data_IF_225664627786
#
_entry.id   IF_225664627786
#
_cell.length_a   1.000
_cell.length_b   1.000
_cell.length_c   1.000
_cell.angle_alpha   90.00
_cell.angle_beta   90.00
_cell.angle_gamma   90.00
#
_symmetry.space_group_name_H-M   'P 1'
#
loop_
_entity.id
_entity.type
_entity.pdbx_description
1 polymer ?
#
# COMPACT_ATOMS: atom_id res chain seq x y z
N UNK A 1 72.52 25.12 6.53
CA UNK A 1 71.76 23.93 5.87
C UNK A 1 70.14 23.55 6.00
N UNK A 2 69.68 24.28 5.07
CA UNK A 2 69.60 23.58 4.01
C UNK A 2 68.91 22.13 3.81
N UNK A 3 67.47 22.29 3.42
CA UNK A 3 66.16 21.94 2.51
C UNK A 3 64.99 22.26 2.57
N UNK A 4 64.13 22.78 1.88
CA UNK A 4 63.48 22.10 0.30
C UNK A 4 62.36 21.61 0.31
N UNK A 5 61.28 22.52 -0.50
CA UNK A 5 59.76 22.54 -1.42
C UNK A 5 59.19 21.47 -0.66
N UNK A 6 57.77 22.06 -0.59
CA UNK A 6 56.68 21.24 -1.92
C UNK A 6 55.61 21.99 -1.55
N UNK A 7 54.90 22.66 -3.01
CA UNK A 7 53.78 23.17 -2.65
C UNK A 7 52.61 22.14 -2.59
N UNK A 8 51.51 22.73 -2.41
CA UNK A 8 50.25 21.84 -2.53
C UNK A 8 48.57 22.69 -2.89
N UNK A 9 48.59 22.81 -4.00
CA UNK A 9 47.13 23.65 -4.17
C UNK A 9 45.77 22.57 -3.87
N UNK A 10 45.14 22.92 -2.81
CA UNK A 10 43.73 22.31 -2.74
C UNK A 10 42.69 23.28 -2.74
N UNK A 11 41.78 23.09 -4.16
CA UNK A 11 40.56 23.62 -4.25
C UNK A 11 39.64 23.06 -4.10
N UNK A 12 39.21 23.69 -2.49
CA UNK A 12 37.46 22.86 -1.84
C UNK A 12 36.59 23.14 -2.88
N UNK A 13 36.35 22.36 -3.34
CA UNK A 13 34.44 21.99 -4.05
C UNK A 13 34.21 21.47 -2.57
N UNK A 14 33.69 22.57 -1.85
CA UNK A 14 32.33 22.08 -1.61
C UNK A 14 31.09 21.46 -2.43
N UNK A 15 31.04 20.35 -2.06
CA UNK A 15 30.05 20.01 -2.66
C UNK A 15 28.51 20.35 -2.41
N UNK A 16 27.77 21.20 -2.86
CA UNK A 16 26.63 21.46 -2.21
C UNK A 16 25.81 20.26 -2.29
N UNK A 17 25.67 19.22 -0.91
CA UNK A 17 24.97 18.58 -1.34
C UNK A 17 23.50 18.62 -1.22
N UNK A 18 22.87 18.34 -2.72
CA UNK A 18 21.89 18.59 -3.11
C UNK A 18 20.70 17.38 -2.71
N UNK A 19 20.05 17.70 -1.60
CA UNK A 19 19.02 16.99 -0.99
C UNK A 19 17.65 16.07 -1.62
N UNK A 20 17.94 16.63 -2.75
CA UNK A 20 17.06 16.28 -3.47
C UNK A 20 16.02 14.12 -3.26
N UNK A 21 17.50 13.79 -2.69
CA UNK A 21 17.35 12.26 -2.66
C UNK A 21 16.40 11.89 -1.29
N UNK A 22 16.14 13.20 -0.54
CA UNK A 22 15.29 12.52 0.80
C UNK A 22 13.91 12.59 0.45
N UNK A 23 12.75 12.96 -0.17
CA UNK A 23 11.78 12.60 -1.03
C UNK A 23 11.23 11.28 -1.29
N UNK A 24 12.42 10.40 -1.47
CA UNK A 24 12.10 9.24 -2.58
C UNK A 24 11.45 7.83 -1.23
N UNK A 25 11.38 7.89 -0.41
CA UNK A 25 10.51 6.71 -0.10
C UNK A 25 9.22 6.71 0.11
N UNK A 26 8.83 8.03 0.65
CA UNK A 26 7.20 8.26 1.45
C UNK A 26 6.23 8.44 0.28
N UNK A 27 6.91 9.09 -1.01
CA UNK A 27 5.94 9.15 -2.25
C UNK A 27 5.68 7.57 -2.89
N UNK A 28 6.70 7.05 -3.28
CA UNK A 28 7.04 5.89 -3.95
C UNK A 28 5.96 4.57 -3.42
N UNK A 29 5.50 4.62 -2.64
CA UNK A 29 4.61 3.07 -1.53
C UNK A 29 2.97 4.33 -1.01
N UNK A 30 2.79 5.74 -1.46
CA UNK A 30 1.58 6.11 -1.21
C UNK A 30 0.51 5.67 -1.75
N UNK A 31 -0.40 5.04 -1.26
CA UNK A 31 -1.81 4.72 -2.18
C UNK A 31 -2.66 5.93 -2.15
N UNK A 32 -2.22 7.14 -1.75
CA UNK A 32 -3.16 8.50 -2.11
C UNK A 32 -3.95 8.52 -3.55
N UNK A 33 -3.31 8.43 -4.53
CA UNK A 33 -4.01 8.73 -5.90
C UNK A 33 -4.87 7.15 -6.39
N UNK A 34 -4.56 6.35 -5.40
CA UNK A 34 -5.90 4.99 -5.36
C UNK A 34 -6.75 5.02 -4.63
N UNK A 35 -6.99 6.24 -3.71
CA UNK A 35 -8.09 6.25 -3.17
C UNK A 35 -8.78 6.56 -3.47
N UNK A 36 -10.14 6.07 -3.51
CA UNK A 36 -11.72 6.31 -4.11
C UNK A 36 -12.23 7.74 -3.15
N UNK A 37 -11.45 9.09 -3.08
CA UNK A 37 -11.88 10.07 -2.04
C UNK A 37 -14.09 9.91 -2.21
N UNK A 38 -14.47 10.25 -3.49
CA UNK A 38 -15.61 10.57 -3.80
C UNK A 38 -16.82 9.58 -3.07
N UNK A 39 -16.12 8.34 -2.94
CA UNK A 39 -16.85 7.36 -2.15
C UNK A 39 -16.62 7.14 -0.27
N UNK A 40 -15.90 8.04 0.08
CA UNK A 40 -15.53 7.41 1.62
C UNK A 40 -17.03 8.06 2.11
N UNK A 41 -17.11 7.37 3.11
CA UNK A 41 -18.17 7.23 4.24
C UNK A 41 -17.85 7.34 5.55
N UNK A 42 -18.38 8.33 6.10
CA UNK A 42 -17.62 8.68 7.73
C UNK A 42 -18.90 8.57 8.51
N UNK A 43 -18.95 8.11 9.43
CA UNK A 43 -20.22 8.31 10.58
C UNK A 43 -19.64 8.50 11.71
N UNK A 44 -20.82 9.05 12.03
CA UNK A 44 -20.76 10.01 13.89
C UNK A 44 -19.64 10.75 13.08
N UNK A 45 -19.53 11.57 12.32
CA UNK A 45 -18.88 12.84 12.17
C UNK A 45 -19.95 14.24 12.46
N UNK A 46 -19.13 15.81 13.31
CA UNK A 46 -19.74 16.83 13.20
C UNK A 46 -20.14 17.51 11.93
N UNK A 47 -18.98 17.52 10.90
CA UNK A 47 -18.85 18.00 10.12
C UNK A 47 -18.82 17.33 8.63
N UNK A 48 -20.37 17.28 8.24
CA UNK A 48 -19.84 16.00 6.88
C UNK A 48 -18.93 16.47 5.96
N UNK A 49 -18.18 15.29 5.55
CA UNK A 49 -17.41 15.23 4.71
C UNK A 49 -15.81 15.22 5.26
N UNK A 50 -15.93 15.50 6.56
CA UNK A 50 -14.44 15.61 7.68
C UNK A 50 -13.47 14.68 7.41
N UNK A 51 -14.02 13.52 7.58
CA UNK A 51 -13.76 12.21 7.29
C UNK A 51 -12.97 12.56 6.45
N UNK A 52 -13.72 12.62 5.10
CA UNK A 52 -13.05 12.64 3.46
C UNK A 52 -12.13 13.73 3.74
N UNK A 53 -12.11 15.13 4.15
CA UNK A 53 -11.23 16.16 4.66
C UNK A 53 -10.12 15.63 5.20
N UNK A 54 -9.73 14.97 5.99
CA UNK A 54 -8.60 14.41 6.58
C UNK A 54 -7.60 13.32 5.49
N UNK A 55 -8.73 12.79 4.99
CA UNK A 55 -8.14 11.33 4.22
C UNK A 55 -7.75 12.21 2.98
N UNK A 56 -8.28 13.13 2.30
CA UNK A 56 -7.49 14.23 1.16
C UNK A 56 -6.66 15.00 1.60
N UNK A 57 -6.19 15.49 2.82
CA UNK A 57 -4.77 15.73 3.20
C UNK A 57 -3.43 15.38 2.33
N UNK A 58 -2.95 15.78 1.44
CA UNK A 58 -1.75 15.09 1.09
C UNK A 58 -0.65 15.05 1.96
N UNK A 59 0.42 14.24 1.56
CA UNK A 59 1.75 13.87 2.71
C UNK A 59 2.24 15.22 2.66
N UNK A 60 2.42 16.16 1.92
CA UNK A 60 2.91 17.70 2.23
C UNK A 60 2.32 18.29 3.75
N UNK A 61 0.75 18.37 3.61
CA UNK A 61 -0.68 18.86 3.88
C UNK A 61 -0.44 18.10 5.48
N UNK A 62 -0.28 17.21 5.82
CA UNK A 62 -0.44 16.14 6.82
C UNK A 62 -0.10 16.88 8.36
N UNK A 63 0.46 17.88 8.57
CA UNK A 63 0.84 18.59 9.44
C UNK A 63 -0.38 19.53 9.93
N UNK A 64 -1.06 20.15 8.94
CA UNK A 64 -1.85 21.01 8.54
C UNK A 64 -2.84 20.71 9.58
N UNK A 65 -3.42 21.32 10.56
CA UNK A 65 -4.55 21.12 11.49
C UNK A 65 -5.84 21.38 10.94
N UNK A 66 -6.09 21.77 9.75
CA UNK A 66 -7.47 21.70 9.08
C UNK A 66 -7.29 21.10 7.89
N UNK A 67 -7.92 20.47 7.17
CA UNK A 67 -9.33 19.87 8.33
C UNK A 67 -9.20 19.19 9.04
N UNK A 68 -10.01 19.09 10.34
CA UNK A 68 -10.15 17.91 11.18
C UNK A 68 -11.53 17.03 11.57
N UNK A 69 -11.37 16.19 11.41
CA UNK A 69 -12.83 14.80 11.62
C UNK A 69 -12.87 15.04 13.02
N UNK A 70 -13.63 15.01 14.06
CA UNK A 70 -14.25 15.50 15.29
C UNK A 70 -16.00 14.34 15.41
N UNK A 71 -16.22 13.49 16.31
CA UNK A 71 -17.42 12.80 16.23
C UNK A 71 -18.28 13.99 17.22
N UNK A 72 -19.60 13.32 16.41
CA UNK A 72 -20.67 14.63 17.28
C UNK A 72 -21.77 13.75 18.21
N UNK A 73 -21.68 12.44 18.07
CA UNK A 73 -22.33 12.14 19.20
C UNK A 73 -22.16 11.51 20.80
N UNK A 74 -20.94 10.85 20.66
CA UNK A 74 -19.94 10.34 21.31
C UNK A 74 -19.15 9.74 20.61
N UNK A 75 -17.94 9.25 21.45
CA UNK A 75 -16.30 8.78 21.43
C UNK A 75 -16.34 7.62 20.07
N UNK A 76 -17.62 7.12 19.48
CA UNK A 76 -17.04 6.05 18.11
C UNK A 76 -17.34 6.82 16.42
N UNK A 77 -16.00 6.39 16.08
CA UNK A 77 -15.90 7.15 14.87
C UNK A 77 -15.60 5.72 13.77
N UNK A 78 -16.39 6.02 12.90
CA UNK A 78 -16.30 4.53 11.57
C UNK A 78 -15.58 5.76 10.39
N UNK A 79 -14.63 5.54 9.45
CA UNK A 79 -14.47 5.43 8.52
C UNK A 79 -14.63 4.51 7.63
N UNK A 80 -15.53 4.61 6.25
CA UNK A 80 -15.04 3.75 5.13
C UNK A 80 -14.41 4.03 3.87
N UNK A 81 -13.43 3.62 3.75
CA UNK A 81 -12.34 3.85 2.72
C UNK A 81 -12.16 2.66 1.34
N UNK A 82 -13.17 3.28 0.54
CA UNK A 82 -12.93 2.36 -0.79
C UNK A 82 -11.66 2.89 -1.46
N UNK A 83 -10.98 1.54 -1.89
CA UNK A 83 -10.07 2.25 -3.36
C UNK A 83 -10.34 2.35 -4.65
N UNK A 84 -9.78 2.73 -5.46
CA UNK A 84 -9.92 2.28 -7.28
C UNK A 84 -9.51 1.08 -7.83
N UNK A 85 -8.60 -0.21 -7.17
CA UNK A 85 -8.71 -1.15 -7.44
C UNK A 85 -7.77 -2.25 -5.99
N UNK A 86 -7.54 -2.80 -6.18
CA UNK A 86 -6.65 -3.78 -5.58
C UNK A 86 -5.34 -3.64 -4.50
N UNK A 87 -5.31 -3.03 -3.25
CA UNK A 87 -4.25 -2.51 -2.96
C UNK A 87 -3.15 -3.72 -1.84
N UNK A 88 -2.56 -3.98 -1.90
CA UNK A 88 -1.39 -4.64 -0.84
C UNK A 88 -1.00 -4.08 0.00
N UNK A 89 -1.95 -3.48 1.52
CA UNK A 89 -1.76 -2.08 2.10
C UNK A 89 -0.21 -2.92 3.61
N UNK A 90 0.50 -1.67 3.38
CA UNK A 90 1.50 -1.86 4.03
C UNK A 90 1.53 -1.26 5.54
N UNK A 91 1.19 0.27 5.72
CA UNK A 91 0.78 0.82 6.73
C UNK A 91 -0.25 1.63 6.78
N UNK A 92 -0.62 2.36 8.06
CA UNK A 92 -1.48 3.41 7.86
C UNK A 92 -1.24 4.30 8.51
N UNK A 93 -1.21 5.51 8.09
CA UNK A 93 -0.52 6.15 8.59
C UNK A 93 -1.81 7.37 9.12
N UNK A 94 -1.81 7.72 10.63
CA UNK A 94 -2.41 8.49 11.60
C UNK A 94 -1.58 9.62 12.09
N UNK A 95 -2.61 10.82 12.03
CA UNK A 95 -2.21 11.96 13.40
C UNK A 95 -3.45 12.01 13.52
N UNK A 96 -2.90 12.89 14.96
CA UNK A 96 -4.05 12.98 16.20
C UNK A 96 -3.79 14.16 16.59
N UNK A 97 -3.52 14.38 17.76
CA UNK A 97 -3.32 15.48 19.12
C UNK A 97 -2.71 14.82 20.25
N UNK A 98 -2.61 15.26 21.28
CA UNK A 98 -1.75 15.09 22.65
C UNK A 98 -3.14 14.98 23.54
N UNK A 99 -3.98 15.27 22.76
CA UNK A 99 -5.33 15.83 24.19
C UNK A 99 -6.01 14.42 24.65
N UNK A 100 -7.20 14.81 25.54
CA UNK A 100 -8.04 13.17 25.63
C UNK A 100 -8.75 13.17 24.37
N UNK A 101 -9.09 13.81 23.51
CA UNK A 101 -10.00 13.44 22.26
C UNK A 101 -8.94 12.72 21.41
N UNK A 102 -7.86 12.36 21.21
CA UNK A 102 -7.12 11.50 20.57
C UNK A 102 -7.32 10.07 21.15
N UNK A 103 -7.64 9.46 19.75
CA UNK A 103 -8.35 7.80 19.92
C UNK A 103 -7.19 7.19 20.43
N UNK A 104 -7.34 5.85 21.08
CA UNK A 104 -6.87 4.94 21.84
C UNK A 104 -6.78 3.69 21.35
N UNK A 105 -7.91 3.18 20.53
CA UNK A 105 -8.13 1.90 19.72
C UNK A 105 -8.09 2.42 18.26
N UNK A 106 -7.19 1.59 17.85
CA UNK A 106 -8.20 1.46 16.06
C UNK A 106 -8.39 -0.04 15.54
N UNK A 107 -9.57 -0.71 15.41
CA UNK A 107 -9.81 -1.73 14.67
C UNK A 107 -10.08 -1.43 13.22
N UNK A 108 -9.06 -2.63 12.51
CA UNK A 108 -9.20 -2.25 11.07
C UNK A 108 -9.86 -3.47 10.44
N UNK A 109 -10.87 -3.47 9.40
CA UNK A 109 -11.70 -4.37 8.56
C UNK A 109 -11.24 -4.50 7.12
N UNK A 110 -11.23 -5.31 6.63
CA UNK A 110 -11.00 -4.92 5.17
C UNK A 110 -12.32 -5.66 4.32
N UNK A 111 -11.98 -5.34 2.94
CA UNK A 111 -13.41 -5.84 2.13
C UNK A 111 -15.01 -6.53 3.10
N UNK A 112 -15.07 -5.43 3.32
CA UNK A 112 -16.91 -5.43 4.32
C UNK A 112 -17.48 -4.30 3.49
N UNK A 113 -18.11 -4.61 3.01
CA UNK A 113 -19.41 -3.39 2.60
C UNK A 113 -19.89 -2.81 3.90
N UNK A 114 -19.52 -1.26 3.75
CA UNK A 114 -20.51 -0.24 4.62
C UNK A 114 -20.78 -0.61 5.89
N UNK A 115 -19.24 -0.66 6.65
CA UNK A 115 -19.31 -1.34 8.28
C UNK A 115 -20.20 -0.41 8.95
N UNK A 116 -21.09 -0.58 10.08
CA UNK A 116 -21.96 0.11 10.80
C UNK A 116 -21.18 -0.36 12.38
N UNK A 117 -21.57 0.31 13.20
CA UNK A 117 -21.22 0.35 14.64
C UNK A 117 -21.63 -1.23 15.19
N UNK A 118 -22.75 -1.62 14.69
CA UNK A 118 -23.26 -2.99 15.24
C UNK A 118 -22.14 -4.05 14.20
N UNK A 119 -21.99 -3.61 13.41
CA UNK A 119 -21.09 -4.82 12.46
C UNK A 119 -19.48 -4.58 13.44
N UNK A 120 -19.65 -3.48 13.42
CA UNK A 120 -17.81 -3.34 14.08
C UNK A 120 -17.50 -3.65 15.03
N UNK A 121 -18.78 -3.71 16.15
CA UNK A 121 -18.66 -4.09 17.50
C UNK A 121 -18.76 -5.84 17.58
N UNK A 122 -19.42 -6.90 16.57
CA UNK A 122 -19.73 -8.18 16.47
C UNK A 122 -19.02 -8.77 16.01
N UNK A 123 -18.25 -8.28 15.02
CA UNK A 123 -16.87 -9.14 13.90
C UNK A 123 -15.53 -8.99 14.56
N UNK A 124 -15.03 -9.58 14.71
CA UNK A 124 -13.66 -9.34 14.69
C UNK A 124 -12.49 -8.56 13.97
N UNK A 125 -12.05 -7.86 14.17
CA UNK A 125 -11.12 -6.88 13.30
C UNK A 125 -9.98 -7.63 13.24
N UNK A 126 -9.68 -7.28 11.05
CA UNK A 126 -8.68 -8.51 10.85
C UNK A 126 -6.92 -7.79 11.52
N UNK A 127 -6.98 -6.85 12.19
CA UNK A 127 -5.81 -6.28 12.88
C UNK A 127 -6.53 -4.87 14.28
N UNK A 128 -5.91 -5.00 14.95
CA UNK A 128 -6.19 -4.20 16.24
C UNK A 128 -5.09 -3.30 16.19
N UNK A 129 -5.08 -1.78 16.72
CA UNK A 129 -3.92 -1.05 16.86
C UNK A 129 -4.31 -0.35 18.58
N UNK A 130 -3.35 -0.15 18.95
CA UNK A 130 -3.41 0.48 20.50
C UNK A 130 -2.37 1.57 19.55
N UNK A 131 -2.91 2.84 19.89
CA UNK A 131 -2.39 4.03 19.43
C UNK A 131 -1.90 4.96 20.54
N UNK A 132 -1.27 5.95 20.34
CA UNK A 132 0.14 6.72 21.18
C UNK A 132 -0.71 8.17 21.41
N UNK A 133 -0.73 8.86 22.29
CA UNK A 133 -1.49 10.11 22.59
C UNK A 133 -0.52 11.34 21.97
N UNK A 134 -0.24 11.05 20.73
CA UNK A 134 0.77 12.38 20.23
C UNK A 134 0.08 12.79 18.85
N UNK A 135 1.26 14.04 19.04
CA UNK A 135 0.67 15.07 17.89
C UNK A 135 1.03 14.69 16.46
N UNK A 136 2.07 13.55 16.56
CA UNK A 136 3.33 13.26 15.50
C UNK A 136 2.72 12.00 15.18
N UNK A 137 3.01 12.37 13.54
CA UNK A 137 2.43 11.08 12.75
C UNK A 137 3.20 9.74 12.75
N UNK A 138 1.93 8.86 13.12
CA UNK A 138 2.10 7.43 13.42
C UNK A 138 2.19 6.88 12.21
N UNK A 139 2.89 5.59 12.16
CA UNK A 139 3.12 4.55 10.63
C UNK A 139 2.82 3.36 11.66
N UNK A 140 1.35 2.79 11.08
CA UNK A 140 1.08 1.89 11.33
C UNK A 140 1.30 0.25 11.08
N UNK A 141 1.98 -0.19 11.13
CA UNK A 141 2.54 -1.28 10.10
C UNK A 141 1.20 -2.67 9.91
N UNK A 142 0.60 -3.01 8.42
CA UNK A 142 -0.20 -4.13 9.54
C UNK A 142 0.40 -5.27 8.78
N UNK A 143 -0.24 -6.06 9.37
CA UNK A 143 0.27 -8.23 8.85
C UNK A 143 -0.21 -8.17 7.59
N UNK A 144 0.95 -7.60 6.61
CA UNK A 144 0.73 -7.80 5.03
C UNK A 144 0.38 -8.86 4.16
N UNK A 145 0.26 -10.57 5.01
CA UNK A 145 -0.51 -11.50 4.70
C UNK A 145 -1.69 -11.29 4.61
N UNK A 146 -2.18 -10.88 5.40
CA UNK A 146 -3.70 -10.04 6.36
C UNK A 146 -4.31 -9.23 4.83
N UNK A 147 -3.63 -8.31 4.69
CA UNK A 147 -4.31 -7.11 3.69
C UNK A 147 -3.30 -7.04 2.47
N UNK A 148 -3.11 -8.16 2.04
CA UNK A 148 -2.65 -8.35 0.32
C UNK A 148 -3.82 -8.08 -0.69
N UNK A 149 -5.09 -7.72 -0.42
CA UNK A 149 -6.05 -8.56 -1.17
C UNK A 149 -6.93 -7.27 -1.12
N UNK A 150 -6.81 -5.74 -0.70
CA UNK A 150 -7.76 -4.80 -0.38
C UNK A 150 -8.67 -4.06 -1.39
N UNK A 151 -9.50 -4.03 -1.06
CA UNK A 151 -10.45 -2.75 -2.02
C UNK A 151 -11.11 -1.92 -1.26
N UNK A 152 -11.23 -2.30 -0.17
CA UNK A 152 -12.24 -1.49 0.95
C UNK A 152 -11.36 -1.72 2.63
N UNK A 153 -11.08 -0.56 3.38
CA UNK A 153 -11.09 -0.14 4.51
C UNK A 153 -12.21 0.12 5.18
N UNK A 154 -12.66 -0.30 6.72
CA UNK A 154 -13.25 0.42 8.04
C UNK A 154 -12.46 0.56 8.76
N UNK A 155 -12.07 1.49 9.14
CA UNK A 155 -11.52 2.00 9.97
C UNK A 155 -12.25 2.34 11.39
N UNK A 156 -12.11 1.79 12.51
CA UNK A 156 -13.42 1.89 13.36
C UNK A 156 -12.64 2.66 14.89
N UNK A 157 -12.73 3.63 15.29
CA UNK A 157 -12.03 3.98 17.01
C UNK A 157 -13.54 3.91 17.61
N UNK A 158 -13.29 3.16 18.18
CA UNK A 158 -14.02 2.46 19.64
C UNK A 158 -14.20 3.52 20.71
N UNK A 159 -12.83 4.34 21.55
CA UNK A 159 -12.67 5.04 22.28
C UNK A 159 -11.33 5.86 22.20
N UNK A 160 -11.39 6.75 23.24
CA UNK A 160 -10.34 7.78 23.15
C UNK A 160 -9.91 7.83 24.24
N UNK A 161 -8.37 8.75 24.68
CA UNK A 161 -7.93 9.35 25.57
C UNK A 161 -8.30 9.87 26.71
N UNK A 162 -9.36 9.78 26.93
CA UNK A 162 -10.26 10.85 27.96
C UNK A 162 -11.13 9.93 28.75
N UNK A 163 -11.06 8.36 28.42
CA UNK A 163 -11.92 7.19 29.56
C UNK A 163 -13.16 7.80 29.85
N UNK A 164 -13.93 8.27 28.65
CA UNK A 164 -15.38 8.42 29.41
C UNK A 164 -15.24 10.02 30.30
N UNK A 165 -14.47 10.82 30.15
CA UNK A 165 -14.47 12.10 30.36
C UNK A 165 -14.34 12.93 29.75
N UNK A 166 -14.48 12.86 28.02
CA UNK A 166 -14.40 13.07 26.74
C UNK A 166 -14.92 12.55 25.82
N UNK A 167 -16.21 12.66 25.39
CA UNK A 167 -17.05 12.59 24.56
C UNK A 167 -16.67 12.40 23.17
N UNK A 168 -15.40 13.29 22.73
CA UNK A 168 -15.39 13.70 21.05
C UNK A 168 -13.78 13.16 21.34
N UNK A 169 -14.35 12.16 19.85
CA UNK A 169 -12.57 11.83 19.50
C UNK A 169 -12.30 12.63 17.99
N UNK A 170 -11.06 12.98 17.74
CA UNK A 170 -10.50 14.21 16.98
C UNK A 170 -9.18 12.92 16.26
N UNK A 171 -9.19 13.28 14.68
CA UNK A 171 -8.39 12.75 13.71
C UNK A 171 -7.74 14.05 12.59
N UNK A 172 -7.04 14.45 13.08
CA UNK A 172 -5.97 15.31 12.08
C UNK A 172 -5.65 14.56 10.51
N UNK A 173 -5.41 13.76 10.45
CA UNK A 173 -4.78 13.13 9.02
C UNK A 173 -4.95 11.68 9.03
N UNK A 174 -5.08 11.60 7.54
CA UNK A 174 -5.17 9.70 7.31
C UNK A 174 -4.50 9.35 6.50
N UNK A 175 -3.73 8.77 6.30
CA UNK A 175 -2.87 8.28 4.79
C UNK A 175 -2.37 6.52 4.54
N UNK A 176 -2.50 6.36 3.69
CA UNK A 176 -1.83 4.66 3.37
C UNK A 176 -1.16 4.56 2.66
N UNK A 177 -0.42 3.66 3.16
CA UNK A 177 1.03 3.34 2.29
C UNK A 177 0.94 1.77 2.11
N UNK A 178 1.25 0.94 0.39
CA UNK A 178 1.44 -0.02 0.03
C UNK A 178 1.54 0.05 -1.34
N UNK A 179 1.65 -0.77 -2.02
CA UNK A 179 1.00 -0.94 -3.62
C UNK A 179 0.11 -1.29 -4.26
N UNK A 180 -0.46 -0.43 -5.28
CA UNK A 180 -1.85 -0.75 -5.84
C UNK A 180 -1.24 -1.75 -7.12
N UNK A 181 -2.19 -2.43 -7.37
CA UNK A 181 -2.91 -3.59 -8.33
C UNK A 181 -3.81 -2.96 -9.31
N UNK A 182 -3.81 -2.98 -10.87
CA UNK A 182 -4.67 -2.74 -11.43
C UNK A 182 -5.62 -3.94 -11.25
N UNK A 183 -6.96 -3.89 -10.94
CA UNK A 183 -7.91 -4.54 -11.26
C UNK A 183 -8.09 -5.00 -13.21
N UNK A 184 -7.64 -6.17 -13.66
CA UNK A 184 -8.17 -6.44 -14.93
C UNK A 184 -8.30 -5.48 -15.79
N UNK A 185 -6.97 -5.12 -16.54
CA UNK A 185 -6.67 -5.92 -18.16
C UNK A 185 -6.09 -6.50 -18.31
N UNK A 186 -6.22 -7.91 -18.36
CA UNK A 186 -5.55 -9.11 -19.56
C UNK A 186 -4.58 -8.07 -20.24
N UNK A 187 -3.41 -8.36 -20.58
CA UNK A 187 -2.20 -7.73 -21.51
C UNK A 187 -2.89 -8.83 -22.60
N UNK A 188 -4.10 -7.57 -23.25
CA UNK A 188 -4.87 -8.27 -24.82
C UNK A 188 -3.63 -9.00 -25.66
N UNK A 189 -2.18 -8.06 -25.59
CA UNK A 189 -1.31 -8.58 -26.19
C UNK A 189 -0.10 -9.17 -24.87
N UNK A 190 -0.14 -10.08 -24.66
CA UNK A 190 0.82 -10.96 -24.58
C UNK A 190 1.45 -11.68 -26.27
N UNK A 191 2.25 -10.99 -26.90
CA UNK A 191 3.09 -11.34 -27.89
C UNK A 191 4.22 -12.21 -27.66
N UNK A 192 4.03 -13.26 -27.70
CA UNK A 192 4.92 -13.84 -27.50
C UNK A 192 6.29 -14.14 -28.87
N UNK A 193 6.55 -13.04 -29.09
CA UNK A 193 7.55 -13.08 -29.76
C UNK A 193 8.93 -14.31 -30.25
N UNK A 194 8.42 -15.24 -30.03
CA UNK A 194 9.40 -16.32 -29.73
C UNK A 194 8.45 -17.19 -30.65
N UNK A 195 8.03 -17.13 -31.98
CA UNK A 195 7.47 -18.02 -33.12
C UNK A 195 9.32 -18.73 -32.91
N UNK A 196 9.93 -19.62 -32.63
CA UNK A 196 11.57 -19.74 -33.46
C UNK A 196 11.32 -20.70 -34.99
N UNK A 197 11.47 -19.62 -35.72
CA UNK A 197 11.64 -20.00 -37.05
C UNK A 197 11.87 -21.34 -37.28
N UNK A 198 11.67 -22.53 -37.50
CA UNK A 198 11.86 -23.53 -37.92
C UNK A 198 13.01 -23.76 -38.68
N UNK A 199 13.11 -22.20 -39.89
CA UNK A 199 14.22 -22.80 -41.23
C UNK A 199 15.80 -22.10 -40.53
N UNK A 200 15.94 -22.14 -39.45
CA UNK A 200 17.39 -21.88 -38.87
C UNK A 200 18.64 -22.58 -38.14
N UNK A 201 18.44 -24.25 -38.29
CA UNK A 201 18.94 -25.05 -37.59
C UNK A 201 19.52 -25.89 -39.18
N UNK A 202 20.36 -25.46 -40.30
CA UNK A 202 20.86 -26.25 -41.37
C UNK A 202 22.01 -27.08 -40.55
N UNK A 203 21.86 -28.02 -40.10
CA UNK A 203 22.68 -29.26 -39.68
C UNK A 203 22.56 -29.68 -41.28
N UNK A 204 24.15 -29.83 -41.04
CA UNK A 204 25.17 -30.22 -42.23
C UNK A 204 25.63 -31.46 -42.17
N UNK A 205 24.98 -32.42 -42.81
CA UNK A 205 26.02 -34.14 -42.56
C UNK A 205 25.91 -34.40 -41.48
N UNK A 206 25.43 -36.00 -41.38
CA UNK A 206 26.01 -36.95 -42.21
C UNK A 206 24.75 -37.92 -42.20
N UNK A 207 24.56 -38.76 -43.06
CA UNK A 207 23.26 -39.56 -43.83
C UNK A 207 23.91 -40.96 -42.75
N UNK A 208 23.13 -41.55 -42.74
CA UNK A 208 23.05 -43.00 -42.69
C UNK A 208 21.43 -44.08 -43.07
N UNK A 209 21.89 -44.68 -43.97
CA UNK A 209 20.46 -45.13 -44.71
C UNK A 209 19.93 -46.20 -44.08
N UNK A 210 18.44 -45.10 -44.16
CA UNK A 210 16.99 -45.58 -43.88
C UNK A 210 17.11 -47.36 -44.70
N UNK A 211 16.23 -48.10 -44.10
CA UNK A 211 15.21 -49.16 -44.07
C UNK A 211 15.77 -50.47 -44.56
N UNK A 212 15.37 -51.85 -44.62
CA UNK A 212 14.26 -52.11 -44.12
C UNK A 212 13.58 -53.49 -43.60
N UNK A 213 12.46 -53.66 -43.12
CA UNK A 213 11.70 -54.65 -42.96
C UNK A 213 11.54 -55.57 -44.15
N UNK A 214 11.33 -56.98 -43.70
CA UNK A 214 10.54 -58.20 -44.78
C UNK A 214 10.02 -58.99 -43.75
N UNK A 215 8.99 -59.19 -43.26
CA UNK A 215 8.20 -60.23 -42.72
C UNK A 215 7.48 -60.67 -44.25
N UNK A 216 7.69 -62.03 -44.05
CA UNK A 216 6.98 -62.83 -45.73
C UNK A 216 7.55 -64.13 -44.50
N UNK A 217 6.68 -65.16 -44.41
CA UNK A 217 6.86 -66.66 -44.14
C UNK A 217 6.27 -67.16 -45.41
N UNK A 218 7.02 -68.45 -45.00
CA UNK A 218 6.41 -69.89 -45.84
C UNK A 218 7.35 -71.36 -45.58
N UNK A 219 6.43 -71.97 -44.64
CA UNK A 219 7.25 -73.27 -44.34
C UNK A 219 7.50 -74.34 -46.14
N UNK A 220 7.34 -75.61 -45.97
CA UNK A 220 7.80 -76.41 -44.56
C UNK A 220 9.29 -77.13 -45.28
N UNK A 221 9.41 -78.04 -44.66
CA UNK A 221 10.97 -79.00 -45.19
C UNK A 221 11.17 -79.99 -44.34
N UNK A 222 10.56 -80.62 -43.76
CA UNK A 222 10.39 -82.61 -44.09
C UNK A 222 9.00 -83.04 -43.77
#
# INVERSE_FOLDING_TARGET
MSHCHDEHDHHHHGEEHDHSDDITPAVQFSLYPHVDFDNIVTLNETSHGSGKGITKKTWAERLSDEPELASDADEQLIINIPFTGQVKLHSIQIRTSQSSSAPRTLKVFQNKEDVDFEAAEDLPAEQEFELSQTSEVQDLPVRRARFGKVQRLALFFPDNFGGGDEDVTRVSYLGFRGEWMQLGRAPANILYEAAANPADHKLKGTGVNQVGGGIGGRGPGQ
#
